data_IF_915976829954
#
_entry.id   IF_915976829954
#
_cell.length_a   1.000
_cell.length_b   1.000
_cell.length_c   1.000
_cell.angle_alpha   90.00
_cell.angle_beta   90.00
_cell.angle_gamma   90.00
#
_symmetry.space_group_name_H-M   'P 1'
#
loop_
_entity.id
_entity.type
_entity.pdbx_description
1 polymer ?
#
# COMPACT_ATOMS: atom_id res chain seq x y z
N UNK A 1 -33.56 -31.62 -22.14
CA UNK A 1 -32.62 -31.18 -21.95
C UNK A 1 -32.42 -29.56 -21.47
N UNK A 2 -32.25 -29.07 -19.98
CA UNK A 2 -31.74 -27.74 -19.85
C UNK A 2 -31.00 -28.06 -19.37
N UNK A 3 -30.39 -27.38 -20.43
CA UNK A 3 -28.60 -26.32 -19.78
C UNK A 3 -28.49 -25.33 -18.25
N UNK A 4 -27.93 -26.01 -17.57
CA UNK A 4 -28.19 -24.73 -16.17
C UNK A 4 -26.81 -24.31 -16.31
N UNK A 5 -27.23 -23.25 -16.72
CA UNK A 5 -25.97 -22.03 -16.78
C UNK A 5 -25.80 -22.21 -15.06
N UNK A 6 -24.66 -22.44 -14.45
CA UNK A 6 -24.07 -22.10 -13.01
C UNK A 6 -23.55 -20.46 -13.35
N UNK A 7 -24.51 -19.49 -13.06
CA UNK A 7 -24.46 -18.06 -13.16
C UNK A 7 -23.41 -18.29 -11.56
N UNK A 8 -22.03 -18.30 -12.07
CA UNK A 8 -20.70 -18.23 -10.55
C UNK A 8 -21.43 -16.91 -10.08
N UNK A 9 -21.51 -17.04 -8.48
CA UNK A 9 -21.93 -16.29 -8.27
C UNK A 9 -20.84 -14.54 -8.11
N UNK A 10 -21.94 -13.20 -8.87
CA UNK A 10 -20.96 -12.53 -8.86
C UNK A 10 -21.05 -11.70 -7.44
N UNK A 11 -21.19 -12.45 -6.48
CA UNK A 11 -20.75 -12.14 -5.20
C UNK A 11 -18.82 -12.08 -4.51
N UNK A 12 -19.36 -10.48 -5.16
CA UNK A 12 -18.31 -9.55 -4.56
C UNK A 12 -17.00 -9.96 -4.71
N UNK A 13 -16.41 -9.67 -5.71
CA UNK A 13 -14.72 -9.75 -5.77
C UNK A 13 -14.18 -8.81 -4.79
N UNK A 14 -14.95 -7.44 -4.33
CA UNK A 14 -15.17 -5.68 -4.51
C UNK A 14 -15.31 -6.31 -2.55
N UNK A 15 -16.17 -6.95 -2.14
CA UNK A 15 -16.04 -7.28 -0.94
C UNK A 15 -15.02 -7.92 -0.20
N UNK A 16 -15.18 -9.06 -1.00
CA UNK A 16 -13.61 -10.29 -0.77
C UNK A 16 -12.70 -9.46 -0.89
N UNK A 17 -12.14 -8.55 -1.46
CA UNK A 17 -11.03 -7.55 -1.87
C UNK A 17 -11.42 -6.81 -0.60
N UNK A 18 -12.09 -5.93 -0.37
CA UNK A 18 -11.97 -5.24 1.21
C UNK A 18 -11.98 -5.68 2.87
N UNK A 19 -12.37 -7.29 2.04
CA UNK A 19 -12.51 -8.26 3.80
C UNK A 19 -10.87 -8.35 3.59
N UNK A 20 -10.22 -8.80 2.67
CA UNK A 20 -8.99 -9.40 3.06
C UNK A 20 -8.38 -7.85 3.04
N UNK A 21 -7.94 -7.27 2.72
CA UNK A 21 -7.30 -5.84 3.15
C UNK A 21 -7.73 -5.30 4.20
N UNK A 22 -9.26 -5.16 4.89
CA UNK A 22 -9.29 -5.28 6.63
C UNK A 22 -8.72 -6.04 6.97
N UNK A 23 -8.31 -7.47 6.87
CA UNK A 23 -7.65 -8.54 7.52
C UNK A 23 -6.36 -8.55 7.58
N UNK A 24 -5.45 -8.53 6.44
CA UNK A 24 -4.35 -8.19 6.63
C UNK A 24 -3.75 -6.97 6.48
N UNK A 25 -4.47 -5.79 6.82
CA UNK A 25 -3.96 -4.49 6.70
C UNK A 25 -3.31 -4.59 7.54
N UNK A 26 -1.92 -4.06 8.36
CA UNK A 26 -1.45 -4.03 8.99
C UNK A 26 -2.00 -2.71 9.65
N UNK A 27 -2.24 -2.87 11.14
CA UNK A 27 -2.43 -1.80 12.12
C UNK A 27 -2.05 -0.88 12.57
N UNK A 28 -1.24 -0.04 11.80
CA UNK A 28 -0.04 0.61 12.09
C UNK A 28 -0.87 2.47 12.04
N UNK A 29 -0.74 3.08 12.56
CA UNK A 29 -0.89 4.08 13.10
C UNK A 29 -0.22 5.14 12.25
N UNK A 30 -0.78 6.45 11.90
CA UNK A 30 -0.23 7.17 11.13
C UNK A 30 0.95 7.84 11.66
N UNK A 31 1.34 8.01 12.95
CA UNK A 31 2.89 8.17 13.46
C UNK A 31 3.88 7.24 13.19
N UNK A 32 3.08 5.42 13.28
CA UNK A 32 3.86 4.74 13.02
C UNK A 32 4.60 4.07 11.42
N UNK A 33 3.28 4.65 10.99
CA UNK A 33 3.48 4.71 9.20
C UNK A 33 4.87 5.79 8.95
N UNK A 34 4.75 6.88 9.56
CA UNK A 34 5.60 8.14 9.15
C UNK A 34 6.82 7.62 9.58
N UNK A 35 6.87 7.39 10.55
CA UNK A 35 8.15 6.81 11.40
C UNK A 35 8.69 5.77 10.74
N UNK A 36 8.39 4.97 10.05
CA UNK A 36 8.56 4.21 8.70
C UNK A 36 9.33 4.32 7.59
N UNK A 37 8.52 5.42 7.18
CA UNK A 37 9.16 6.28 5.86
C UNK A 37 10.12 6.99 6.11
N UNK A 38 10.25 7.46 7.59
CA UNK A 38 11.70 8.15 7.55
C UNK A 38 13.07 7.45 8.09
N UNK A 39 12.98 6.25 8.44
CA UNK A 39 13.97 5.20 8.97
C UNK A 39 14.32 3.84 7.60
N UNK A 40 13.40 3.52 7.29
CA UNK A 40 13.11 2.13 6.40
C UNK A 40 13.71 2.81 4.98
N UNK A 41 15.21 2.73 5.03
CA UNK A 41 15.88 2.95 3.49
C UNK A 41 15.76 2.19 2.75
N UNK A 42 16.40 1.78 1.04
CA UNK A 42 16.47 1.37 0.70
C UNK A 42 17.62 0.07 1.14
N UNK A 43 16.75 -1.30 0.94
CA UNK A 43 17.56 -2.35 1.17
C UNK A 43 18.70 -2.77 0.09
N UNK A 44 19.65 -3.59 0.47
CA UNK A 44 20.57 -3.88 -0.65
C UNK A 44 19.92 -5.02 -1.47
N UNK A 45 18.97 -5.83 -0.86
CA UNK A 45 18.44 -6.84 -1.80
C UNK A 45 17.35 -6.68 -2.73
N UNK A 46 16.68 -5.26 -2.46
CA UNK A 46 15.77 -4.86 -3.21
C UNK A 46 15.85 -3.96 -3.98
N UNK A 47 15.02 -3.65 -5.11
CA UNK A 47 15.26 -3.45 -6.69
C UNK A 47 14.30 -1.77 -6.10
N UNK A 48 14.92 -0.43 -6.58
CA UNK A 48 14.60 0.54 -6.83
C UNK A 48 12.67 0.63 -6.88
N UNK A 49 12.80 -0.36 -7.75
CA UNK A 49 10.74 -0.56 -7.94
C UNK A 49 10.26 -0.90 -7.32
N UNK A 50 10.66 -1.90 -6.20
CA UNK A 50 10.41 -2.40 -5.06
C UNK A 50 10.04 -1.32 -3.89
N UNK A 51 11.68 -0.80 -3.63
CA UNK A 51 11.42 0.32 -2.88
C UNK A 51 10.39 1.17 -2.66
N UNK A 52 10.36 1.66 -4.02
CA UNK A 52 9.22 2.81 -4.19
C UNK A 52 7.58 2.62 -4.67
N UNK A 53 7.48 1.32 -3.99
CA UNK A 53 6.12 0.53 -4.70
C UNK A 53 5.98 0.36 -2.73
N UNK A 54 6.83 -0.17 -1.68
CA UNK A 54 6.79 -0.23 -1.02
C UNK A 54 6.63 1.27 -0.10
N UNK A 55 6.92 2.38 -0.46
CA UNK A 55 7.34 3.77 0.38
C UNK A 55 5.65 4.46 -0.50
N UNK A 56 5.13 4.16 -1.71
CA UNK A 56 3.95 4.42 -2.06
C UNK A 56 2.54 4.00 -0.88
N UNK A 57 2.92 2.48 -0.95
CA UNK A 57 1.96 1.81 -0.11
C UNK A 57 1.93 2.21 1.74
N UNK A 58 3.09 2.69 2.19
CA UNK A 58 2.78 3.23 3.21
C UNK A 58 2.11 5.11 3.25
N UNK A 59 2.77 5.44 1.89
CA UNK A 59 1.56 6.83 1.74
C UNK A 59 0.74 6.62 1.49
N UNK A 60 -0.09 5.95 1.20
CA UNK A 60 -1.38 5.29 1.08
C UNK A 60 -2.07 5.08 2.07
N UNK A 61 -1.06 4.16 3.20
CA UNK A 61 -1.38 4.11 4.54
C UNK A 61 -1.67 5.21 5.73
N UNK A 62 -1.35 6.39 5.02
CA UNK A 62 -1.73 7.40 6.14
C UNK A 62 -3.24 7.97 5.90
N UNK A 63 -3.50 8.99 6.88
CA UNK A 63 -4.90 9.73 6.72
C UNK A 63 -4.81 10.25 5.58
N UNK A 64 -5.86 10.36 4.56
CA UNK A 64 -5.45 11.35 3.30
C UNK A 64 -5.13 10.27 2.26
N UNK A 65 -4.32 9.03 2.72
CA UNK A 65 -3.91 8.61 1.09
C UNK A 65 -2.84 9.48 0.77
N UNK A 66 -2.81 8.32 -0.52
CA UNK A 66 -1.56 9.38 -1.67
C UNK A 66 -2.57 10.54 -2.49
N UNK A 67 -3.71 10.36 -2.37
CA UNK A 67 -4.89 11.27 -2.40
C UNK A 67 -4.24 13.00 -2.01
N UNK A 68 -3.87 12.94 -0.73
CA UNK A 68 -3.69 13.75 -0.42
C UNK A 68 -1.86 14.45 -0.39
N UNK A 69 -1.79 15.32 -1.36
CA UNK A 69 -1.03 15.64 -1.89
C UNK A 69 0.50 16.00 -0.72
N UNK A 70 0.38 16.32 0.36
CA UNK A 70 1.35 15.99 1.24
C UNK A 70 1.71 14.97 1.73
N UNK A 71 1.23 13.73 2.22
CA UNK A 71 1.63 12.40 2.27
C UNK A 71 2.62 11.99 1.16
N UNK A 72 2.02 12.08 -0.06
CA UNK A 72 2.94 11.62 -1.50
C UNK A 72 4.55 12.84 -1.45
N UNK A 73 4.27 13.88 -1.49
CA UNK A 73 5.27 15.06 -1.57
C UNK A 73 6.94 14.66 -0.09
N UNK A 74 6.26 14.33 1.12
CA UNK A 74 7.73 13.40 1.93
C UNK A 74 7.68 12.42 1.83
N UNK A 75 6.66 11.66 1.25
CA UNK A 75 7.43 9.75 1.12
C UNK A 75 7.96 10.45 -0.40
N UNK A 76 8.01 10.90 -1.35
CA UNK A 76 8.81 11.32 -2.56
C UNK A 76 10.40 12.09 -1.87
N UNK A 77 10.24 13.39 -1.02
CA UNK A 77 11.43 13.54 -0.29
C UNK A 77 11.93 12.55 1.03
N UNK A 78 11.80 11.93 1.40
CA UNK A 78 11.92 10.84 1.69
C UNK A 78 12.96 9.97 1.28
N UNK A 79 12.03 9.36 -0.09
CA UNK A 79 12.83 8.33 -0.84
C UNK A 79 13.63 8.75 -1.41
N UNK A 80 13.90 10.08 -1.77
CA UNK A 80 15.46 10.35 -2.49
C UNK A 80 16.38 10.29 -1.26
N UNK A 81 15.90 11.36 -0.52
CA UNK A 81 17.13 11.21 0.92
C UNK A 81 17.99 9.60 0.97
N UNK A 82 16.92 8.83 1.36
CA UNK A 82 17.04 7.52 1.48
C UNK A 82 17.58 6.09 0.10
N UNK A 83 17.30 6.99 -0.92
CA UNK A 83 17.34 5.76 -1.72
C UNK A 83 18.73 5.35 -2.43
N UNK A 84 20.07 6.32 -1.82
CA UNK A 84 21.78 6.43 -1.43
C UNK A 84 21.90 6.15 0.14
N UNK A 85 23.62 5.63 -0.28
CA UNK A 85 23.70 5.87 1.06
C UNK A 85 24.55 6.68 0.98
#
# INVERSE_FOLDING_TARGET
MTQVFVTAPTFIIEETGDALVAKFRPNLTDPEITTRIYSEGKSATETYQEYVDRFLQMADGLTGGVDNAANVQHALGTFLRLAWP
#
